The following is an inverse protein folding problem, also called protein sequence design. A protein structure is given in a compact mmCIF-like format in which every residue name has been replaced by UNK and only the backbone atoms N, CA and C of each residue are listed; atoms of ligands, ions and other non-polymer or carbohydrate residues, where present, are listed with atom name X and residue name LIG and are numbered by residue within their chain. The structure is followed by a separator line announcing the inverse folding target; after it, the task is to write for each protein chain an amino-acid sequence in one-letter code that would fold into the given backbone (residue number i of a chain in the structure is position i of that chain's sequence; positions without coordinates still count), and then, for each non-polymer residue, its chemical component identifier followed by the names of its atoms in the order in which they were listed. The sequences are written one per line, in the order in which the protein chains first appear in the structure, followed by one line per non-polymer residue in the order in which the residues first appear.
data_IF_420461280826
#
_entry.id   IF_420461280826
#
_cell.length_a   1.000
_cell.length_b   1.000
_cell.length_c   1.000
_cell.angle_alpha   90.00
_cell.angle_beta   90.00
_cell.angle_gamma   90.00
#
_symmetry.space_group_name_H-M   'P 1'
#
loop_
_entity.id
_entity.type
_entity.pdbx_description
1 polymer ?
#
# COMPACT_ATOMS: atom_id res chain seq x y z
N UNK A 1 10.22 28.53 -6.35
CA UNK A 1 10.99 28.19 -5.36
C UNK A 1 10.33 27.42 -4.33
N UNK A 2 9.01 27.04 -3.98
CA UNK A 2 8.96 26.34 -2.73
C UNK A 2 9.41 25.08 -2.73
N UNK A 3 8.42 24.73 -4.05
CA UNK A 3 9.30 22.95 -4.62
C UNK A 3 10.23 22.47 -4.56
N UNK A 4 11.70 23.65 -4.76
CA UNK A 4 12.60 23.25 -4.83
C UNK A 4 13.17 23.05 -3.40
N UNK A 5 12.92 23.74 -2.54
CA UNK A 5 13.58 23.85 -0.96
C UNK A 5 12.99 22.74 -0.11
N UNK A 6 11.83 22.16 -0.71
CA UNK A 6 11.20 21.14 -0.12
C UNK A 6 12.15 20.09 -0.34
N UNK A 7 12.28 19.50 -1.93
CA UNK A 7 12.96 19.01 -1.93
C UNK A 7 14.30 18.49 -1.31
N UNK A 8 15.48 20.07 -1.13
CA UNK A 8 16.78 19.58 -0.76
C UNK A 8 16.60 18.72 0.71
N UNK A 9 16.25 18.55 1.54
CA UNK A 9 16.32 17.24 2.55
C UNK A 9 15.58 16.14 2.26
N UNK A 10 15.16 16.16 1.71
CA UNK A 10 14.40 14.70 0.80
C UNK A 10 14.85 13.62 1.03
N UNK A 11 14.75 12.98 2.08
CA UNK A 11 15.39 11.45 2.36
C UNK A 11 14.57 9.91 2.04
N UNK A 12 13.52 10.44 2.85
CA UNK A 12 12.79 8.93 2.33
C UNK A 12 10.65 9.87 2.45
N UNK A 13 10.37 9.09 0.93
CA UNK A 13 9.13 9.07 0.34
C UNK A 13 8.09 8.09 1.12
N UNK A 14 6.79 8.17 1.41
CA UNK A 14 5.62 7.47 1.60
C UNK A 14 4.86 7.74 0.17
N UNK A 15 4.47 6.44 -0.46
CA UNK A 15 3.68 6.07 -1.81
C UNK A 15 2.60 5.50 -1.57
N UNK A 16 1.60 6.24 -1.41
CA UNK A 16 -0.01 5.69 -1.17
C UNK A 16 -0.71 5.15 -2.56
N UNK A 17 -0.80 3.92 -2.26
CA UNK A 17 -0.93 3.39 -4.13
C UNK A 17 -2.74 2.65 -3.44
N UNK A 18 -3.74 3.59 -3.90
CA UNK A 18 -5.06 3.53 -3.91
C UNK A 18 -5.44 1.82 -4.90
N UNK A 19 -6.70 1.22 -4.19
CA UNK A 19 -7.10 -0.08 -4.78
C UNK A 19 -7.57 -0.23 -6.60
N UNK A 20 -8.42 1.48 -6.69
CA UNK A 20 -8.64 1.92 -7.88
C UNK A 20 -7.55 2.51 -9.21
N UNK A 21 -6.24 2.36 -8.27
CA UNK A 21 -5.62 3.12 -9.00
C UNK A 21 -4.46 1.58 -9.74
N UNK A 22 -5.03 0.37 -9.00
CA UNK A 22 -3.89 -0.62 -9.73
C UNK A 22 -4.96 -1.43 -9.82
N UNK A 23 -6.44 -1.70 -10.29
CA UNK A 23 -7.31 -2.40 -10.59
C UNK A 23 -7.43 -2.27 -12.31
N UNK A 24 -7.84 -3.63 -13.01
CA UNK A 24 -8.27 -3.29 -14.20
C UNK A 24 -9.10 -2.50 -14.27
N UNK A 25 -8.82 -1.19 -14.96
CA UNK A 25 -10.38 -0.33 -15.57
C UNK A 25 -11.10 -0.98 -16.53
N UNK A 26 -9.97 -1.64 -17.48
CA UNK A 26 -11.13 -1.94 -19.02
C UNK A 26 -11.78 -3.42 -18.45
N UNK A 27 -11.93 -4.12 -17.56
CA UNK A 27 -12.80 -5.25 -17.48
C UNK A 27 -14.10 -4.81 -16.41
N UNK A 28 -14.19 -3.76 -16.19
CA UNK A 28 -15.44 -2.59 -15.63
C UNK A 28 -16.90 -2.76 -16.23
N UNK A 29 -17.00 -3.56 -17.42
CA UNK A 29 -18.19 -3.99 -18.31
C UNK A 29 -18.45 -5.31 -17.44
N UNK A 30 -18.18 -5.83 -16.64
CA UNK A 30 -18.31 -7.32 -16.32
C UNK A 30 -18.46 -7.60 -14.34
N UNK A 31 -19.40 -7.55 -14.00
CA UNK A 31 -19.21 -7.66 -12.51
C UNK A 31 -19.01 -8.70 -11.99
N UNK A 32 -17.70 -9.23 -12.41
CA UNK A 32 -16.58 -10.22 -12.02
C UNK A 32 -15.16 -9.41 -12.36
N UNK A 33 -14.83 -9.04 -12.90
CA UNK A 33 -13.78 -9.11 -13.94
C UNK A 33 -12.91 -7.65 -12.74
N UNK A 34 -13.11 -7.09 -12.06
CA UNK A 34 -12.03 -5.98 -11.53
C UNK A 34 -11.47 -6.58 -10.59
N UNK A 35 -10.24 -6.76 -10.77
CA UNK A 35 -8.83 -7.46 -10.46
C UNK A 35 -7.87 -6.60 -10.54
N UNK A 36 -6.69 -7.07 -9.91
CA UNK A 36 -5.55 -6.69 -9.82
C UNK A 36 -4.72 -6.60 -11.34
N UNK A 37 -4.01 -5.36 -11.59
CA UNK A 37 -3.84 -5.20 -13.26
C UNK A 37 -1.94 -5.20 -12.69
N UNK A 38 -1.24 -6.65 -13.00
CA UNK A 38 -0.37 -6.96 -13.31
C UNK A 38 0.68 -5.34 -13.56
N UNK A 39 0.32 -4.85 -15.01
CA UNK A 39 1.03 -4.06 -15.69
C UNK A 39 1.01 -2.50 -15.39
N UNK A 40 0.34 -2.23 -14.04
CA UNK A 40 0.01 -0.85 -13.63
C UNK A 40 0.93 -1.29 -12.15
N UNK A 41 0.81 -2.26 -11.23
CA UNK A 41 2.14 -3.35 -10.81
C UNK A 41 3.55 -2.64 -10.92
N UNK A 42 3.27 -3.37 -12.50
CA UNK A 42 5.08 -3.29 -12.97
C UNK A 42 5.79 -1.79 -13.49
N UNK A 43 4.24 -0.90 -13.97
CA UNK A 43 4.39 0.36 -14.17
C UNK A 43 4.82 1.16 -12.92
N UNK A 44 4.19 0.91 -11.78
CA UNK A 44 4.67 1.06 -10.31
C UNK A 44 6.30 1.22 -10.12
N UNK A 45 6.21 -0.15 -10.21
CA UNK A 45 7.90 -0.63 -9.90
C UNK A 45 8.79 0.20 -10.38
N UNK A 46 8.20 0.39 -12.11
CA UNK A 46 9.13 1.30 -12.53
C UNK A 46 9.60 3.06 -12.08
N UNK A 47 8.59 3.63 -11.89
CA UNK A 47 8.56 4.93 -11.10
C UNK A 47 9.70 4.74 -9.66
N UNK A 48 9.14 3.46 -9.15
CA UNK A 48 9.57 3.71 -7.43
C UNK A 48 11.61 3.04 -7.96
N UNK A 49 11.95 2.58 -8.47
CA UNK A 49 13.43 2.31 -9.13
C UNK A 49 14.01 3.47 -9.56
N UNK A 50 13.35 4.66 -9.85
CA UNK A 50 13.98 5.74 -10.25
C UNK A 50 14.15 6.85 -9.19
N UNK A 51 13.04 6.54 -8.17
CA UNK A 51 12.75 7.02 -6.55
C UNK A 51 14.22 7.21 -5.90
N UNK A 52 14.36 5.19 -6.07
CA UNK A 52 15.61 4.93 -5.22
C UNK A 52 16.60 4.81 -5.94
N UNK A 53 17.13 4.98 -6.99
CA UNK A 53 18.24 5.49 -7.97
C UNK A 53 18.46 6.53 -7.55
N UNK A 54 17.91 7.56 -7.01
CA UNK A 54 18.01 8.99 -6.59
C UNK A 54 18.90 9.25 -5.31
N UNK A 55 18.55 7.84 -4.28
CA UNK A 55 19.53 7.74 -3.18
C UNK A 55 18.07 7.51 -2.49
N UNK A 56 16.93 7.72 -2.34
CA UNK A 56 15.53 8.06 -1.75
C UNK A 56 15.10 6.62 -1.11
N UNK A 57 14.96 6.69 0.40
CA UNK A 57 14.10 5.65 1.01
C UNK A 57 12.65 5.54 0.57
N UNK A 58 11.87 4.72 -0.11
CA UNK A 58 10.58 4.33 -0.22
C UNK A 58 9.87 3.38 0.74
N UNK A 59 8.64 3.65 1.11
CA UNK A 59 7.69 3.05 2.01
C UNK A 59 6.45 3.28 0.83
N UNK A 60 5.82 2.18 0.76
CA UNK A 60 4.47 1.98 0.25
C UNK A 60 3.31 1.30 1.16
N UNK A 61 2.51 2.02 0.84
CA UNK A 61 1.03 1.70 1.60
C UNK A 61 0.40 1.30 0.22
N UNK A 62 -0.24 0.04 0.43
CA UNK A 62 -1.03 -0.45 -0.63
C UNK A 62 -2.58 -0.97 -0.37
N UNK A 63 -3.74 -1.01 -1.09
CA UNK A 63 -4.55 -1.18 -0.84
C UNK A 63 -4.77 -2.38 -1.69
N UNK A 64 -5.62 -2.97 -1.59
CA UNK A 64 -6.45 -3.72 -2.93
C UNK A 64 -6.68 -5.03 -2.17
N UNK A 65 -5.96 -5.57 -1.03
CA UNK A 65 -6.31 -7.04 -0.88
C UNK A 65 -7.48 -7.67 -0.89
N UNK A 66 -8.62 -7.10 -0.22
CA UNK A 66 -10.07 -7.13 -0.75
C UNK A 66 -10.21 -7.56 -1.89
N UNK A 67 -10.29 -6.74 -2.44
CA UNK A 67 -10.58 -6.66 -4.23
C UNK A 67 -10.05 -8.00 -5.00
N UNK A 68 -8.34 -8.30 -4.34
CA UNK A 68 -8.01 -8.85 -5.19
C UNK A 68 -8.73 -10.66 -5.03
N UNK A 69 -8.86 -10.33 -3.25
CA UNK A 69 -9.37 -11.89 -2.68
C UNK A 69 -10.72 -12.09 -3.48
N UNK A 70 -11.87 -11.02 -3.33
CA UNK A 70 -13.03 -11.37 -3.77
C UNK A 70 -12.93 -11.84 -5.55
N UNK A 71 -12.11 -11.31 -6.50
CA UNK A 71 -11.80 -11.79 -7.83
C UNK A 71 -11.35 -13.38 -7.62
N UNK A 72 -10.46 -13.77 -6.60
CA UNK A 72 -10.01 -14.97 -6.33
C UNK A 72 -11.27 -16.15 -6.34
N UNK A 73 -12.20 -15.33 -5.38
CA UNK A 73 -13.45 -16.19 -5.06
C UNK A 73 -14.33 -16.29 -6.04
N UNK A 74 -14.43 -15.76 -6.99
CA UNK A 74 -15.51 -15.47 -7.79
C UNK A 74 -16.52 -14.49 -7.01
N UNK A 75 -16.62 -13.78 -6.35
CA UNK A 75 -17.49 -13.43 -5.69
C UNK A 75 -17.90 -11.70 -5.93
N UNK A 76 -19.33 -11.43 -5.95
CA UNK A 76 -19.77 -10.13 -6.40
C UNK A 76 -19.01 -8.99 -5.20
N UNK A 77 -19.72 -8.10 -6.11
CA UNK A 77 -19.07 -7.06 -5.16
C UNK A 77 -20.02 -6.35 -4.06
N UNK A 78 -21.72 -7.05 -3.96
CA UNK A 78 -22.43 -6.49 -3.04
C UNK A 78 -22.32 -7.33 -2.22
N UNK A 79 -22.96 -6.93 -0.96
CA UNK A 79 -22.94 -7.98 -0.02
C UNK A 79 -22.43 -8.72 0.85
N UNK A 80 -21.61 -8.94 0.45
CA UNK A 80 -19.80 -9.13 1.73
C UNK A 80 -20.19 -8.70 3.18
N UNK A 81 -20.33 -9.70 3.89
CA UNK A 81 -20.68 -10.31 5.56
C UNK A 81 -18.57 -9.14 5.86
N UNK A 82 -18.52 -8.99 6.86
CA UNK A 82 -17.84 -8.83 7.69
C UNK A 82 -16.55 -9.53 7.62
N UNK A 83 -16.82 -11.64 7.91
CA UNK A 83 -15.93 -12.14 7.83
C UNK A 83 -15.90 -12.98 6.63
N UNK A 84 -16.34 -12.67 5.45
CA UNK A 84 -16.37 -13.10 3.75
C UNK A 84 -15.09 -11.38 3.56
N UNK A 85 -15.54 -10.49 3.92
CA UNK A 85 -14.31 -9.18 3.61
C UNK A 85 -12.96 -9.76 4.16
N UNK A 86 -13.09 -10.62 5.28
CA UNK A 86 -11.64 -10.72 6.10
C UNK A 86 -11.29 -11.95 5.28
N UNK A 87 -12.09 -13.10 4.67
CA UNK A 87 -11.56 -14.04 4.28
C UNK A 87 -10.42 -13.54 2.84
N UNK A 88 -11.56 -12.85 2.21
CA UNK A 88 -11.12 -12.30 0.74
C UNK A 88 -9.77 -11.39 1.29
N UNK A 89 -9.70 -10.64 2.02
CA UNK A 89 -8.59 -10.07 2.75
C UNK A 89 -7.54 -10.70 2.67
N UNK A 90 -7.09 -12.18 3.38
CA UNK A 90 -6.42 -12.86 3.73
C UNK A 90 -5.92 -13.44 2.34
N UNK A 91 -6.99 -13.77 1.45
CA UNK A 91 -6.78 -14.52 0.31
C UNK A 91 -6.11 -13.79 -0.39
N UNK A 92 -6.56 -12.41 -0.62
CA UNK A 92 -6.23 -10.87 -1.71
C UNK A 92 -4.32 -11.00 -1.08
N UNK A 93 -4.97 -10.92 0.28
CA UNK A 93 -2.82 -10.10 0.94
C UNK A 93 -1.95 -10.91 -0.27
N UNK A 94 -2.11 -11.89 0.08
CA UNK A 94 -0.88 -13.33 -0.14
C UNK A 94 -0.91 -12.98 -2.18
N UNK A 95 -1.83 -12.73 -2.46
CA UNK A 95 -2.04 -12.23 -4.07
C UNK A 95 -0.95 -11.35 -4.31
N UNK A 96 -1.67 -10.34 -3.90
CA UNK A 96 -1.15 -8.79 -3.62
C UNK A 96 0.19 -8.59 -3.77
N UNK A 97 1.07 -9.18 -2.49
CA UNK A 97 2.83 -9.19 -2.53
C UNK A 97 3.07 -9.96 -3.41
N UNK A 98 2.60 -11.22 -3.64
CA UNK A 98 3.47 -11.93 -4.88
C UNK A 98 3.33 -11.56 -6.27
N UNK A 99 2.18 -10.67 -6.43
CA UNK A 99 2.34 -9.60 -7.62
C UNK A 99 3.09 -8.34 -7.48
N UNK A 100 3.41 -7.85 -6.31
CA UNK A 100 4.72 -7.29 -6.01
C UNK A 100 5.74 -7.52 -5.96
N UNK A 101 6.25 -8.50 -5.25
CA UNK A 101 7.36 -9.32 -5.32
C UNK A 101 7.62 -9.54 -7.05
N UNK A 102 6.99 -10.09 -7.90
CA UNK A 102 7.84 -10.71 -9.27
C UNK A 102 7.61 -9.12 -10.00
N UNK A 103 7.05 -7.67 -9.78
CA UNK A 103 7.06 -6.82 -10.07
C UNK A 103 8.28 -6.04 -9.54
N UNK A 104 8.88 -6.42 -8.71
CA UNK A 104 10.05 -5.47 -8.09
C UNK A 104 11.24 -6.54 -8.20
N UNK A 105 11.42 -7.86 -8.30
CA UNK A 105 12.04 -8.71 -8.18
C UNK A 105 13.16 -8.62 -9.65
N UNK A 106 12.25 -7.90 -10.80
CA UNK A 106 12.36 -7.72 -12.30
C UNK A 106 13.03 -6.48 -12.30
N UNK A 107 13.28 -5.54 -11.37
CA UNK A 107 14.21 -4.85 -11.13
C UNK A 107 14.83 -4.65 -10.27
N UNK A 108 15.76 -6.08 -9.68
CA UNK A 108 16.59 -6.06 -8.86
C UNK A 108 15.99 -5.45 -7.33
N UNK A 109 15.18 -5.17 -7.50
CA UNK A 109 14.42 -4.79 -5.94
C UNK A 109 14.04 -5.88 -4.85
N UNK A 110 14.02 -5.61 -3.79
CA UNK A 110 13.38 -6.42 -3.05
C UNK A 110 12.04 -6.05 -1.90
N UNK A 111 11.30 -6.29 -1.61
CA UNK A 111 10.27 -5.90 -0.82
C UNK A 111 9.63 -7.04 0.08
N UNK A 112 9.40 -6.26 1.22
CA UNK A 112 8.88 -6.83 2.12
C UNK A 112 7.20 -5.96 3.01
N UNK A 113 6.26 -7.47 3.34
CA UNK A 113 4.98 -7.48 3.67
C UNK A 113 5.26 -6.94 4.88
N UNK A 114 4.57 -5.82 5.50
CA UNK A 114 4.07 -5.51 7.25
C UNK A 114 2.86 -5.10 7.15
N UNK A 115 1.83 -5.53 8.29
CA UNK A 115 0.49 -5.77 8.06
C UNK A 115 0.26 -4.60 9.65
N UNK A 116 -0.55 -3.57 9.39
CA UNK A 116 -0.63 -2.93 10.70
C UNK A 116 -2.07 -2.57 11.19
N UNK A 117 -2.29 -3.07 12.07
CA UNK A 117 -3.52 -2.68 12.99
C UNK A 117 -3.68 -1.23 13.60
N UNK A 118 -5.07 -0.59 13.97
CA UNK A 118 -5.09 0.57 14.51
C UNK A 118 -4.44 -0.06 15.63
N UNK A 119 -4.84 -1.05 16.62
CA UNK A 119 -4.07 -1.42 17.79
C UNK A 119 -2.32 -1.28 17.98
N UNK A 120 -2.05 -1.42 16.76
CA UNK A 120 -0.26 -1.47 16.50
C UNK A 120 -0.15 -0.18 16.70
N UNK A 121 -0.91 0.75 16.11
CA UNK A 121 -0.51 2.66 16.20
C UNK A 121 -0.88 2.94 17.27
N UNK A 122 -1.61 2.53 17.97
CA UNK A 122 -2.50 2.97 19.17
C UNK A 122 -1.31 3.02 20.34
N UNK A 123 -0.53 1.54 20.58
CA UNK A 123 -0.03 1.33 21.33
C UNK A 123 1.55 1.63 21.03
N UNK A 124 1.93 2.07 22.17
CA UNK A 124 3.82 2.66 21.83
C UNK A 124 4.42 1.78 21.83
N UNK A 125 4.62 0.53 22.36
CA UNK A 125 5.36 -0.57 22.04
C UNK A 125 5.38 -1.24 20.68
N UNK A 126 4.22 -1.47 20.70
CA UNK A 126 4.04 -2.11 18.91
C UNK A 126 4.32 -0.95 18.04
N UNK A 127 3.93 0.23 18.29
CA UNK A 127 4.36 1.79 17.32
C UNK A 127 5.68 1.40 17.21
N UNK A 128 6.99 1.24 18.11
CA UNK A 128 8.13 1.18 18.06
C UNK A 128 8.59 0.11 17.83
N UNK A 129 7.82 -0.87 17.66
CA UNK A 129 8.72 -2.17 17.13
C UNK A 129 8.52 -1.78 15.51
N UNK A 130 7.02 -2.08 14.96
CA UNK A 130 6.99 -1.56 13.95
C UNK A 130 8.09 -0.39 12.79
N UNK A 131 8.28 0.21 13.57
CA UNK A 131 9.29 1.67 13.15
C UNK A 131 10.56 1.11 13.20
N UNK A 132 11.11 -0.04 14.28
CA UNK A 132 12.30 -0.50 14.01
C UNK A 132 12.16 -1.18 13.02
N UNK A 133 11.44 -2.30 12.73
CA UNK A 133 11.65 -3.10 11.69
C UNK A 133 11.28 -2.47 10.39
N UNK A 134 10.81 -1.69 10.00
CA UNK A 134 10.59 -0.39 8.61
C UNK A 134 11.87 0.02 8.90
N UNK A 135 12.79 0.15 9.88
CA UNK A 135 13.92 1.16 9.63
C UNK A 135 15.05 0.24 9.53
N UNK A 136 14.99 -1.54 9.76
CA UNK A 136 15.70 -2.29 9.55
C UNK A 136 15.75 -2.81 8.56
N UNK A 137 14.67 -2.61 7.25
CA UNK A 137 14.15 -3.00 5.83
C UNK A 137 14.80 -2.05 5.33
N UNK A 138 14.64 -0.92 5.27
CA UNK A 138 15.49 0.31 4.82
C UNK A 138 16.60 0.48 5.11
N UNK A 139 17.30 -0.23 6.00
CA UNK A 139 18.86 -0.20 6.33
C UNK A 139 19.50 -1.57 5.20
N UNK A 140 18.88 -2.55 4.49
CA UNK A 140 19.05 -3.13 3.43
C UNK A 140 18.56 -3.52 2.09
N UNK A 141 18.10 -1.89 1.78
CA UNK A 141 17.56 -1.37 0.70
C UNK A 141 16.12 -2.52 0.07
N UNK A 142 15.54 -3.11 1.01
CA UNK A 142 14.61 -3.94 1.32
C UNK A 142 13.34 -2.40 0.88
N UNK A 143 12.25 -2.43 0.24
CA UNK A 143 11.10 -1.37 0.21
C UNK A 143 10.38 -2.80 0.87
N UNK A 144 9.25 -1.74 2.22
CA UNK A 144 8.43 -2.51 2.98
C UNK A 144 7.31 -1.73 2.24
N UNK A 145 6.47 -2.76 1.99
CA UNK A 145 4.62 -2.91 1.62
C UNK A 145 4.02 -2.98 2.89
N UNK A 146 3.21 -1.83 3.18
CA UNK A 146 2.26 -1.35 4.45
C UNK A 146 1.20 -1.72 3.82
N UNK A 147 0.19 -2.55 4.40
CA UNK A 147 -1.26 -2.27 4.33
C UNK A 147 -1.95 -2.61 5.75
N UNK A 148 -3.20 -2.56 5.70
CA UNK A 148 -4.19 -2.51 7.33
C UNK A 148 -4.13 -4.45 7.67
N UNK A 149 -4.43 -4.46 8.71
CA UNK A 149 -4.09 -5.82 8.86
C UNK A 149 -6.08 -6.50 8.72
N UNK A 150 -6.65 -6.34 7.70
CA UNK A 150 -8.27 -6.45 7.37
C UNK A 150 -8.56 -7.94 7.85
N UNK A 151 -7.47 -8.96 7.89
CA UNK A 151 -8.32 -10.05 8.35
C UNK A 151 -8.38 -10.23 9.99
N UNK A 152 -7.47 -9.72 10.69
CA UNK A 152 -8.06 -9.35 12.15
C UNK A 152 -8.78 -7.57 12.66
N UNK A 153 -9.45 -6.70 11.45
CA UNK A 153 -10.16 -5.58 11.57
C UNK A 153 -11.41 -5.50 12.03
N UNK A 154 -11.70 -5.07 13.34
CA UNK A 154 -13.14 -5.14 13.68
C UNK A 154 -13.99 -3.84 12.68
N UNK A 155 -14.94 -3.65 12.46
CA UNK A 155 -15.81 -2.76 11.44
C UNK A 155 -15.67 -1.79 12.38
N UNK A 156 -16.03 -1.57 13.48
CA UNK A 156 -16.11 -0.58 14.53
C UNK A 156 -14.80 0.34 14.87
N UNK A 157 -13.52 -0.01 14.71
CA UNK A 157 -12.51 0.39 14.65
C UNK A 157 -11.55 0.56 13.25
N UNK A 158 -12.22 0.85 12.15
CA UNK A 158 -11.47 0.98 11.22
C UNK A 158 -10.16 1.91 10.82
N UNK A 159 -9.38 2.13 10.65
CA UNK A 159 -8.57 2.82 9.91
C UNK A 159 -9.28 3.33 8.73
N UNK A 160 -10.11 4.19 8.44
CA UNK A 160 -11.31 4.63 7.61
C UNK A 160 -10.68 4.89 6.48
N UNK A 161 -9.83 4.95 6.02
CA UNK A 161 -8.80 4.61 4.70
C UNK A 161 -7.25 4.40 4.67
N UNK A 162 -7.24 3.86 3.36
CA UNK A 162 -4.93 3.79 3.44
C UNK A 162 -4.61 5.23 3.19
N UNK A 163 -5.64 5.90 2.82
CA UNK A 163 -5.34 7.53 3.52
C UNK A 163 -4.63 7.86 4.81
N UNK A 164 -5.33 7.46 5.42
CA UNK A 164 -5.26 7.84 6.89
C UNK A 164 -3.68 6.80 7.21
N UNK A 165 -3.79 5.53 7.26
CA UNK A 165 -2.81 4.63 7.00
C UNK A 165 -1.80 5.48 6.48
N UNK A 166 -1.76 5.68 5.62
CA UNK A 166 -0.27 6.32 4.79
C UNK A 166 0.11 7.58 5.55
N UNK A 167 -0.42 8.40 6.60
CA UNK A 167 -0.38 9.57 6.82
C UNK A 167 0.28 9.39 8.49
N UNK A 168 0.15 8.05 8.75
CA UNK A 168 0.32 7.66 10.28
C UNK A 168 1.74 7.33 10.09
N UNK A 169 1.94 6.08 8.88
CA UNK A 169 3.17 5.50 8.57
C UNK A 169 4.02 6.89 8.06
N UNK A 170 3.75 7.88 7.49
CA UNK A 170 4.79 9.18 7.39
C UNK A 170 5.08 9.55 8.33
N UNK A 171 4.58 9.88 9.56
CA UNK A 171 4.92 10.30 11.08
C UNK A 171 5.80 8.66 11.36
N UNK A 172 5.42 7.66 11.33
CA UNK A 172 5.97 6.94 11.78
C UNK A 172 7.81 6.65 11.78
N UNK A 173 7.35 6.94 10.31
CA UNK A 173 9.04 6.73 9.49
C UNK A 173 10.22 8.32 9.42
N UNK A 174 9.31 8.79 10.22
CA UNK A 174 9.63 10.33 9.50
C UNK A 174 9.81 11.17 8.51
N UNK A 175 9.15 10.57 7.32
CA UNK A 175 9.28 10.76 6.11
C UNK A 175 9.09 11.71 5.72
N UNK A 176 9.73 13.13 4.96
CA UNK A 176 9.64 14.33 4.34
C UNK A 176 8.41 14.54 3.41
N UNK A 177 8.21 13.40 2.45
CA UNK A 177 6.97 13.49 1.48
C UNK A 177 5.72 12.50 1.74
N UNK A 178 4.74 12.51 1.67
CA UNK A 178 3.91 11.51 1.19
C UNK A 178 3.08 11.62 -0.30
N UNK A 179 3.00 10.55 -0.94
CA UNK A 179 2.58 10.97 -2.13
C UNK A 179 1.63 10.68 -2.04
N UNK A 180 -0.15 10.34 -2.38
CA UNK A 180 -1.32 9.65 -2.59
C UNK A 180 -1.67 9.34 -3.89
N UNK A 181 -1.49 8.19 -4.69
CA UNK A 181 -1.74 8.02 -5.60
C UNK A 181 -3.61 7.84 -5.81
N UNK A 182 -4.02 8.36 -6.38
CA UNK A 182 -5.13 8.76 -6.59
C UNK A 182 -6.15 8.58 -7.65
N UNK A 183 -7.85 8.50 -8.55
CA UNK A 183 -8.37 8.12 -9.75
C UNK A 183 -8.50 9.81 -9.42
N UNK A 184 -8.61 10.55 -8.07
CA UNK A 184 -9.58 11.82 -8.66
C UNK A 184 -8.45 12.79 -9.03
N UNK A 185 -8.73 13.98 -9.48
CA UNK A 185 -8.01 15.09 -10.07
C UNK A 185 -6.92 15.57 -8.76
N UNK A 186 -7.32 15.79 -7.73
CA UNK A 186 -7.05 16.94 -7.23
C UNK A 186 -8.11 17.14 -5.62
N UNK A 187 -7.45 17.99 -4.56
CA UNK A 187 -8.29 18.83 -4.18
C UNK A 187 -9.17 20.21 -4.61
N UNK A 188 -10.11 19.93 -4.85
CA UNK A 188 -11.61 21.04 -5.29
C UNK A 188 -11.95 21.72 -4.46
N UNK A 189 -11.85 23.57 -4.80
CA UNK A 189 -12.45 24.18 -3.60
C UNK A 189 -14.08 24.28 -4.07
#
# INVERSE_FOLDING_TARGET
MIRQDILKDLKRVVIKIGSSVISNKDKRQSSLECGLSKDWVRHYARQIKLIQDKGYDVVLVSSGAVMAGRERLGLSRAGLSIPEKQACAAIGQSFLMHTYEKAFEKKNMKVAQILLSNDDLGNRRRYLNAKHTIEALLARDVIPIINENDSVTVEEIKIGDNDTLSATVACLVDAQLLIILSDVKGLYN
#
